data_IF_854744199444
#
_entry.id   IF_854744199444
#
_cell.length_a   1.000
_cell.length_b   1.000
_cell.length_c   1.000
_cell.angle_alpha   90.00
_cell.angle_beta   90.00
_cell.angle_gamma   90.00
#
_symmetry.space_group_name_H-M   'P 1'
#
loop_
_entity.id
_entity.type
_entity.pdbx_description
1 polymer ?
#
# COMPACT_ATOMS: atom_id res chain seq x y z
N UNK A 1 17.69 13.55 28.64
CA UNK A 1 17.53 12.23 29.53
C UNK A 1 16.91 11.59 28.91
N UNK A 2 16.98 10.34 28.29
CA UNK A 2 16.11 9.44 27.83
C UNK A 2 15.57 8.70 29.25
N UNK A 3 14.23 9.03 28.89
CA UNK A 3 13.32 8.00 30.22
C UNK A 3 13.79 6.66 29.81
N UNK A 4 13.91 5.94 30.28
CA UNK A 4 13.92 4.23 30.87
C UNK A 4 12.68 3.63 30.60
N UNK A 5 11.57 3.32 30.10
CA UNK A 5 10.58 2.76 30.72
C UNK A 5 10.91 0.94 31.13
N UNK A 6 10.49 1.28 32.46
CA UNK A 6 10.42 -0.44 33.48
C UNK A 6 9.92 -1.58 32.57
N UNK A 7 8.29 -1.18 32.10
CA UNK A 7 7.04 -1.84 31.22
C UNK A 7 6.99 -1.36 30.67
N UNK A 8 6.39 -2.24 29.50
CA UNK A 8 5.24 -1.76 28.26
C UNK A 8 4.37 -0.65 28.67
N UNK A 9 3.69 -1.23 29.69
CA UNK A 9 2.62 -0.89 30.26
C UNK A 9 2.87 1.12 30.62
N UNK A 10 4.03 0.93 31.49
CA UNK A 10 4.20 2.23 32.00
C UNK A 10 4.31 3.11 30.39
N UNK A 11 5.16 2.59 29.47
CA UNK A 11 4.87 3.54 28.48
C UNK A 11 3.57 3.61 26.96
N UNK A 12 3.09 3.06 27.29
CA UNK A 12 2.07 3.34 26.88
C UNK A 12 0.72 4.53 27.99
N UNK A 13 0.97 4.42 29.11
CA UNK A 13 0.29 5.37 30.27
C UNK A 13 0.87 6.60 29.46
N UNK A 14 2.38 6.52 29.49
CA UNK A 14 2.85 7.86 29.00
C UNK A 14 2.23 8.53 27.75
N UNK A 15 2.24 7.73 26.56
CA UNK A 15 1.66 8.35 25.52
C UNK A 15 0.44 8.51 25.40
N UNK A 16 -0.77 7.89 25.99
CA UNK A 16 -1.66 7.91 26.30
C UNK A 16 -2.12 9.02 26.89
N UNK A 17 -1.60 9.73 28.48
CA UNK A 17 -1.33 11.05 28.52
C UNK A 17 -1.06 12.21 28.22
N UNK A 18 0.07 12.04 27.34
CA UNK A 18 0.34 12.74 26.24
C UNK A 18 -0.29 13.08 24.84
N UNK A 19 -1.07 11.78 24.21
CA UNK A 19 -2.46 12.42 23.91
C UNK A 19 -3.58 12.94 24.50
N UNK A 20 -3.72 12.65 25.57
CA UNK A 20 -5.17 13.70 26.06
C UNK A 20 -4.32 14.56 26.52
N UNK A 21 -3.15 15.02 26.81
CA UNK A 21 -2.53 16.78 27.00
C UNK A 21 -3.07 17.33 25.64
N UNK A 22 -2.22 16.87 24.80
CA UNK A 22 -2.77 17.48 23.42
C UNK A 22 -4.04 17.40 22.44
N UNK A 23 -4.73 16.66 22.91
CA UNK A 23 -6.13 16.77 22.37
C UNK A 23 -7.08 17.17 23.26
N UNK A 24 -6.95 17.47 24.10
CA UNK A 24 -8.30 17.51 25.76
C UNK A 24 -9.04 16.59 25.55
N UNK A 25 -8.72 15.07 25.35
CA UNK A 25 -9.68 14.15 25.31
C UNK A 25 -9.90 13.96 26.93
N UNK A 26 -10.78 13.62 27.22
CA UNK A 26 -11.00 13.14 28.82
C UNK A 26 -11.89 11.51 28.97
N UNK A 27 -11.26 11.16 27.63
CA UNK A 27 -12.02 9.05 27.71
C UNK A 27 -10.86 8.22 28.15
N UNK A 28 -11.12 7.70 28.46
CA UNK A 28 -10.00 5.95 28.35
C UNK A 28 -9.90 5.75 26.93
N UNK A 29 -8.44 5.58 27.17
CA UNK A 29 -7.92 5.37 25.77
C UNK A 29 -8.03 3.51 25.83
N UNK A 30 -8.41 3.22 25.59
CA UNK A 30 -8.19 1.35 25.15
C UNK A 30 -6.98 0.72 24.09
N UNK A 31 -6.32 -0.09 24.89
CA UNK A 31 -4.79 -0.16 24.25
C UNK A 31 -5.42 -0.75 22.47
N UNK A 32 -6.19 -1.39 22.37
CA UNK A 32 -6.95 -1.90 20.97
C UNK A 32 -7.30 -0.55 19.81
N UNK A 33 -7.50 0.14 20.54
CA UNK A 33 -7.59 1.71 19.96
C UNK A 33 -6.34 2.77 19.85
N UNK A 34 -5.40 2.32 20.33
CA UNK A 34 -4.44 2.65 20.10
C UNK A 34 -3.45 3.31 18.87
N UNK A 35 -3.30 2.23 18.20
CA UNK A 35 -3.23 2.23 16.61
C UNK A 35 -3.85 3.68 15.88
N UNK A 36 -4.80 3.79 16.18
CA UNK A 36 -5.79 4.84 15.15
C UNK A 36 -6.04 6.00 16.32
N UNK A 37 -5.90 6.08 17.65
CA UNK A 37 -5.72 7.11 18.68
C UNK A 37 -4.40 7.96 17.91
N UNK A 38 -3.40 7.24 17.70
CA UNK A 38 -2.16 7.85 17.57
C UNK A 38 -1.47 8.13 15.98
N UNK A 39 -2.41 7.36 14.80
CA UNK A 39 -2.69 7.76 13.81
C UNK A 39 -3.45 9.02 13.40
N UNK A 40 -4.40 9.63 14.68
CA UNK A 40 -5.20 10.12 13.99
C UNK A 40 -4.97 11.70 14.98
N UNK A 41 -4.06 11.32 16.00
CA UNK A 41 -3.63 12.35 16.89
C UNK A 41 -2.02 13.19 16.01
N UNK A 42 -0.92 11.84 15.78
CA UNK A 42 0.17 12.55 15.00
C UNK A 42 -0.02 13.09 13.18
N UNK A 43 -1.53 12.82 13.00
CA UNK A 43 -1.89 13.23 11.88
C UNK A 43 -0.84 12.40 10.25
N UNK A 44 -0.58 11.43 11.03
CA UNK A 44 0.12 10.74 9.98
C UNK A 44 -0.39 10.44 8.69
N UNK A 45 -0.18 10.84 8.08
CA UNK A 45 -0.84 10.53 6.51
C UNK A 45 0.22 9.68 5.99
N UNK A 46 -0.10 8.36 5.60
CA UNK A 46 0.42 7.00 5.18
C UNK A 46 -0.03 7.22 3.55
N UNK A 47 0.62 7.83 3.25
CA UNK A 47 0.57 7.52 1.83
C UNK A 47 1.58 6.45 1.38
N UNK A 48 1.07 6.04 0.02
CA UNK A 48 1.59 4.96 -0.44
C UNK A 48 3.26 5.17 -0.43
N UNK A 49 3.97 4.78 0.06
CA UNK A 49 5.41 5.22 0.28
C UNK A 49 6.41 3.55 -0.31
N UNK A 50 7.50 4.04 -1.15
CA UNK A 50 8.50 3.16 -1.48
C UNK A 50 10.05 3.49 -1.06
N UNK A 51 10.52 3.02 -0.48
CA UNK A 51 11.94 3.29 -0.21
C UNK A 51 12.72 1.87 0.08
N UNK A 52 14.14 2.26 -0.02
CA UNK A 52 15.12 1.36 -0.15
C UNK A 52 16.69 2.24 0.35
N UNK A 53 17.69 1.26 0.89
CA UNK A 53 18.42 1.19 1.04
C UNK A 53 19.77 2.62 -0.31
N UNK A 54 18.81 2.33 -1.27
CA UNK A 54 19.99 2.49 -2.74
C UNK A 54 18.78 3.41 -3.60
N UNK A 55 19.03 4.15 -4.21
CA UNK A 55 18.28 4.80 -5.82
C UNK A 55 17.18 3.57 -5.96
N UNK A 56 16.46 3.98 -6.22
CA UNK A 56 15.26 3.03 -7.55
C UNK A 56 14.48 4.17 -8.39
N UNK A 57 13.50 3.38 -9.43
CA UNK A 57 13.19 3.92 -9.73
C UNK A 57 11.55 3.36 -10.44
N UNK A 58 10.56 4.42 -10.22
CA UNK A 58 9.34 3.99 -10.76
C UNK A 58 9.03 4.48 -11.69
N UNK A 59 8.64 3.89 -12.76
CA UNK A 59 7.78 3.76 -14.00
C UNK A 59 6.47 3.06 -14.86
N UNK A 60 5.34 2.99 -15.45
CA UNK A 60 4.49 2.83 -16.08
C UNK A 60 5.02 1.96 -17.23
N UNK A 61 5.14 0.75 -17.69
CA UNK A 61 6.00 -0.18 -18.34
C UNK A 61 5.88 0.57 -20.12
N UNK A 62 4.49 0.97 -20.45
CA UNK A 62 4.46 1.53 -22.00
C UNK A 62 4.32 2.97 -21.84
N UNK A 63 4.97 3.29 -20.83
CA UNK A 63 4.65 4.96 -20.38
C UNK A 63 3.61 5.84 -20.71
N UNK A 64 2.21 5.34 -20.64
CA UNK A 64 1.10 5.93 -20.60
C UNK A 64 0.17 5.92 -19.47
N UNK A 65 -0.50 6.72 -19.11
CA UNK A 65 -1.72 6.89 -18.08
C UNK A 65 -2.84 5.90 -18.17
N UNK A 66 -2.89 5.27 -16.94
CA UNK A 66 -4.07 3.89 -16.63
C UNK A 66 -4.94 3.81 -16.02
N UNK A 67 -4.45 4.99 -15.04
CA UNK A 67 -6.06 5.63 -14.05
C UNK A 67 -6.43 6.17 -14.50
N UNK A 68 -7.96 6.53 -14.39
CA UNK A 68 -9.04 7.44 -14.64
C UNK A 68 -9.13 8.60 -13.93
N UNK A 69 -8.40 8.88 -12.75
CA UNK A 69 -8.45 10.17 -11.87
C UNK A 69 -7.19 10.41 -12.07
N UNK A 70 -6.50 11.01 -11.09
CA UNK A 70 -5.50 11.94 -10.57
C UNK A 70 -4.37 11.22 -10.12
N UNK A 71 -2.91 10.86 -10.52
CA UNK A 71 -1.77 10.47 -9.40
C UNK A 71 -1.22 11.21 -9.16
N UNK A 72 -0.26 11.66 -8.22
CA UNK A 72 0.32 12.71 -7.87
C UNK A 72 1.60 11.91 -6.88
N UNK A 73 2.41 12.58 -6.91
CA UNK A 73 3.57 12.08 -6.29
C UNK A 73 4.87 12.93 -5.41
N UNK A 74 5.63 12.37 -4.64
CA UNK A 74 6.18 13.36 -3.82
C UNK A 74 7.69 12.78 -3.71
N UNK A 75 8.90 13.72 -3.02
CA UNK A 75 9.90 12.76 -2.29
C UNK A 75 9.83 13.62 -0.48
N UNK A 76 9.57 14.45 -0.56
CA UNK A 76 9.38 15.09 0.71
C UNK A 76 8.15 15.13 1.76
N UNK A 77 6.99 14.66 0.69
CA UNK A 77 5.78 14.82 1.43
C UNK A 77 5.36 16.41 1.56
N UNK A 78 5.98 17.52 1.25
CA UNK A 78 5.45 18.58 1.08
C UNK A 78 5.36 19.38 -0.08
N UNK A 79 5.87 19.13 -1.17
CA UNK A 79 5.74 19.07 -2.31
C UNK A 79 5.23 17.84 -3.11
N UNK A 80 4.09 18.17 -4.04
CA UNK A 80 3.18 17.05 -4.75
C UNK A 80 3.30 17.50 -5.99
N UNK A 81 3.17 16.37 -7.10
CA UNK A 81 3.45 16.83 -8.60
C UNK A 81 2.63 15.78 -8.99
N UNK A 82 1.97 16.26 -9.80
CA UNK A 82 1.11 15.19 -10.61
C UNK A 82 1.96 14.08 -11.59
N UNK A 83 1.63 13.23 -11.59
CA UNK A 83 2.35 11.64 -12.14
C UNK A 83 1.02 11.36 -13.27
N UNK A 84 1.85 11.50 -14.71
CA UNK A 84 0.72 11.17 -15.78
C UNK A 84 1.18 9.68 -16.75
N UNK A 85 2.24 8.80 -15.79
CA UNK A 85 2.68 7.76 -15.99
C UNK A 85 3.53 7.74 -17.52
N UNK A 86 3.79 9.12 -18.25
CA UNK A 86 5.59 8.80 -19.17
C UNK A 86 6.58 9.15 -18.21
N UNK A 87 6.84 10.20 -17.58
CA UNK A 87 7.48 10.55 -16.71
C UNK A 87 8.18 9.28 -15.87
N UNK A 88 9.67 8.53 -16.05
CA UNK A 88 10.10 7.91 -15.17
C UNK A 88 10.36 8.97 -13.13
N UNK A 89 9.57 8.31 -12.06
CA UNK A 89 10.37 8.56 -11.13
C UNK A 89 11.18 8.58 -10.25
N UNK A 90 12.21 9.16 -9.91
CA UNK A 90 13.20 8.40 -9.12
C UNK A 90 13.03 8.94 -7.59
N UNK A 91 13.79 7.82 -6.94
CA UNK A 91 13.92 8.16 -5.38
C UNK A 91 14.17 9.22 -5.35
N UNK A 92 13.97 9.79 -4.14
CA UNK A 92 15.43 11.27 -3.86
C UNK A 92 16.31 11.04 -3.24
N UNK A 93 17.19 11.34 -3.82
CA UNK A 93 18.58 11.28 -3.46
C UNK A 93 19.05 12.16 -2.22
N UNK A 94 18.29 12.82 -2.14
CA UNK A 94 18.96 14.38 -0.89
C UNK A 94 18.41 13.82 0.61
N UNK A 95 17.42 12.52 1.20
CA UNK A 95 17.60 11.42 2.20
C UNK A 95 18.19 10.14 2.20
N UNK A 96 18.79 10.03 3.41
CA UNK A 96 19.49 8.63 3.36
C UNK A 96 18.96 7.21 2.78
N UNK A 97 17.43 7.28 2.81
CA UNK A 97 16.29 6.53 2.67
C UNK A 97 15.54 6.43 1.50
N UNK A 98 16.27 6.89 0.43
CA UNK A 98 15.66 7.01 -0.92
C UNK A 98 14.06 6.65 -1.37
N UNK A 99 13.76 7.97 -0.82
CA UNK A 99 12.12 7.51 -0.74
C UNK A 99 10.80 8.45 -1.85
N UNK A 100 10.11 7.58 -2.40
CA UNK A 100 9.05 7.83 -2.91
C UNK A 100 7.51 7.95 -2.46
N UNK A 101 6.52 9.08 -2.48
CA UNK A 101 5.35 8.99 -1.70
C UNK A 101 4.39 9.30 -3.05
N UNK A 102 3.32 8.42 -2.82
CA UNK A 102 2.22 8.62 -4.24
C UNK A 102 1.09 8.56 -3.33
N UNK A 103 0.53 9.76 -4.12
CA UNK A 103 -1.40 9.23 -3.63
C UNK A 103 -2.03 9.62 -4.86
N UNK A 104 -3.15 9.31 -4.91
CA UNK A 104 -4.53 9.19 -5.74
C UNK A 104 -6.00 10.03 -5.53
N UNK A 105 -6.25 10.62 -6.05
CA UNK A 105 -7.71 11.42 -6.44
C UNK A 105 -9.29 11.04 -6.96
N UNK A 106 -9.85 10.52 -6.65
CA UNK A 106 -10.71 9.92 -8.02
C UNK A 106 -10.87 8.94 -8.57
N UNK A 107 -9.73 8.30 -8.58
CA UNK A 107 -9.61 6.83 -8.87
C UNK A 107 -10.39 5.69 -8.79
N UNK A 108 -10.94 5.11 -9.33
CA UNK A 108 -11.44 3.38 -8.97
C UNK A 108 -10.57 2.52 -9.59
N UNK A 109 -9.52 2.97 -10.45
CA UNK A 109 -8.43 1.84 -11.25
C UNK A 109 -7.37 2.76 -11.39
N UNK A 110 -6.29 1.75 -11.56
CA UNK A 110 -5.20 1.64 -11.29
C UNK A 110 -4.02 1.59 -12.59
N UNK A 111 -4.55 0.36 -13.06
CA UNK A 111 -3.58 -0.11 -14.38
C UNK A 111 -4.90 -0.87 -15.33
N UNK A 112 -6.24 -1.13 -14.76
CA UNK A 112 -7.13 -1.31 -15.64
C UNK A 112 -6.84 -2.85 -16.84
N UNK A 113 -8.04 -2.74 -17.52
CA UNK A 113 -7.98 -4.60 -18.00
C UNK A 113 -6.94 -4.57 -19.37
N UNK A 114 -5.36 -4.26 -18.96
CA UNK A 114 -4.60 -4.29 -20.10
C UNK A 114 -3.23 -5.59 -20.02
N UNK A 115 -2.86 -6.19 -20.89
CA UNK A 115 -2.03 -6.76 -21.12
C UNK A 115 -0.56 -6.18 -20.35
N UNK A 116 -0.15 -7.79 -19.08
CA UNK A 116 1.16 -7.49 -18.33
C UNK A 116 1.90 -6.32 -18.92
N UNK A 117 2.26 -6.52 -20.52
CA UNK A 117 3.72 -6.04 -21.03
C UNK A 117 3.15 -3.85 -21.25
N UNK A 118 1.90 -4.03 -21.29
CA UNK A 118 1.82 -2.19 -21.03
C UNK A 118 1.64 -1.68 -19.85
N UNK A 119 0.52 -2.47 -18.66
CA UNK A 119 0.18 -1.44 -17.71
C UNK A 119 0.71 -1.84 -16.25
N UNK A 120 1.69 -2.74 -16.12
CA UNK A 120 2.21 -3.10 -15.33
C UNK A 120 3.08 -2.10 -14.50
N UNK A 121 3.45 -1.68 -13.30
CA UNK A 121 4.51 -0.75 -13.11
C UNK A 121 6.24 -1.57 -12.69
N UNK A 122 6.77 -0.72 -13.23
CA UNK A 122 8.09 -1.34 -13.23
C UNK A 122 8.98 -0.55 -12.55
N UNK A 123 9.55 -1.54 -11.32
CA UNK A 123 10.57 -0.71 -10.07
C UNK A 123 11.78 -1.06 -10.57
N UNK A 124 12.87 -0.49 -10.65
CA UNK A 124 14.52 -1.00 -11.00
C UNK A 124 14.85 -0.25 -9.63
N UNK A 125 15.69 -1.52 -9.11
CA UNK A 125 16.52 -1.29 -7.73
C UNK A 125 16.51 -2.52 -7.13
N UNK A 126 16.77 -2.57 -5.93
CA UNK A 126 16.98 -3.82 -4.96
C UNK A 126 16.36 -3.47 -3.45
N UNK A 127 15.91 -4.53 -2.65
CA UNK A 127 15.85 -4.08 -1.53
C UNK A 127 14.67 -2.94 -1.24
N UNK A 128 13.46 -2.94 -2.16
CA UNK A 128 12.53 -2.10 -1.86
C UNK A 128 11.45 -2.48 -1.74
N UNK A 129 10.90 -1.47 -0.39
CA UNK A 129 9.96 -1.72 0.82
C UNK A 129 8.88 -0.93 -0.17
N UNK A 130 7.14 -1.45 0.09
CA UNK A 130 6.31 -0.52 -0.37
C UNK A 130 5.09 -0.84 0.87
N UNK A 131 5.17 -0.11 1.43
CA UNK A 131 4.43 0.29 2.63
C UNK A 131 3.10 1.30 2.69
N UNK A 132 2.23 1.03 3.99
CA UNK A 132 1.40 2.33 3.31
C UNK A 132 -0.09 1.53 2.72
N UNK A 133 -1.16 1.91 2.56
CA UNK A 133 -2.58 1.25 2.78
C UNK A 133 -2.46 1.76 0.77
N UNK A 134 -3.11 0.42 -0.38
CA UNK A 134 -2.74 0.51 -1.34
C UNK A 134 -3.91 1.71 -1.84
N UNK A 135 -4.88 1.37 -1.41
CA UNK A 135 -6.22 2.04 -1.28
C UNK A 135 -5.91 3.53 -1.00
N UNK A 136 -4.37 4.24 -1.43
CA UNK A 136 -4.20 5.62 -1.28
C UNK A 136 -3.64 6.47 -2.67
N UNK A 137 -3.79 4.93 -3.87
CA UNK A 137 -3.53 5.51 -4.70
C UNK A 137 -4.96 5.81 -5.72
N UNK A 138 -6.18 5.08 -4.98
CA UNK A 138 -7.43 5.34 -5.61
C UNK A 138 -8.24 6.92 -4.88
N UNK A 139 -7.96 6.74 -3.63
CA UNK A 139 -8.84 8.75 -3.28
C UNK A 139 -8.32 8.23 -1.80
N UNK A 140 -7.25 9.20 -1.54
CA UNK A 140 -6.15 9.42 -0.29
C UNK A 140 -7.25 9.72 0.39
N UNK A 141 -8.17 10.76 0.15
CA UNK A 141 -9.15 11.80 1.20
C UNK A 141 -9.49 10.75 2.09
N UNK A 142 -10.76 10.20 0.81
CA UNK A 142 -11.37 8.89 1.50
C UNK A 142 -11.15 7.75 2.32
N UNK A 143 -9.56 7.58 2.28
CA UNK A 143 -8.62 6.79 3.27
C UNK A 143 -8.81 7.11 4.19
N UNK A 144 -8.22 8.89 4.79
CA UNK A 144 -7.96 9.17 5.83
C UNK A 144 -9.45 9.21 6.60
N UNK A 145 -10.35 9.48 5.95
CA UNK A 145 -11.26 9.41 6.62
C UNK A 145 -11.79 8.39 7.04
N UNK A 146 -11.23 7.52 7.25
CA UNK A 146 -11.09 5.84 7.51
C UNK A 146 -12.25 4.87 6.73
N UNK A 147 -12.05 5.24 5.40
CA UNK A 147 -13.49 4.23 4.90
C UNK A 147 -12.97 4.00 3.20
N UNK A 148 -13.14 3.30 2.73
CA UNK A 148 -12.58 2.42 1.44
C UNK A 148 -13.16 3.35 0.31
N UNK A 149 -12.42 3.47 -0.78
CA UNK A 149 -12.73 3.97 -1.88
C UNK A 149 -13.46 3.24 -2.77
N UNK A 150 -14.60 3.36 -3.98
CA UNK A 150 -14.63 3.05 -5.14
C UNK A 150 -13.42 2.09 -5.76
N UNK A 151 -13.96 1.02 -5.98
CA UNK A 151 -12.69 -0.44 -6.62
C UNK A 151 -13.40 -0.45 -7.95
N UNK A 152 -12.90 -0.37 -8.95
CA UNK A 152 -13.14 -0.72 -10.52
C UNK A 152 -12.57 -2.46 -10.69
N UNK A 153 -13.23 -3.43 -11.44
CA UNK A 153 -12.88 -4.04 -12.11
C UNK A 153 -11.48 -3.97 -12.59
N UNK A 154 -10.47 -5.22 -12.82
CA UNK A 154 -9.05 -5.21 -12.74
C UNK A 154 -8.21 -4.04 -12.03
N UNK A 155 -8.68 -3.55 -10.89
CA UNK A 155 -8.21 -1.84 -10.62
C UNK A 155 -6.45 -1.91 -10.47
N UNK A 156 -6.00 -3.36 -10.21
CA UNK A 156 -4.59 -3.33 -9.53
C UNK A 156 -3.89 -4.65 -10.21
N UNK A 157 -4.81 -4.97 -11.49
CA UNK A 157 -4.47 -5.81 -12.19
C UNK A 157 -3.14 -6.19 -12.75
N UNK A 158 -1.90 -6.81 -12.68
CA UNK A 158 -0.23 -7.20 -13.13
C UNK A 158 0.21 -5.49 -12.24
N UNK A 159 -0.23 -4.95 -11.27
CA UNK A 159 1.17 -3.98 -10.94
C UNK A 159 2.13 -4.17 -10.51
N UNK A 160 2.45 -4.92 -10.03
CA UNK A 160 4.09 -5.46 -9.76
C UNK A 160 4.37 -6.30 -10.43
N UNK A 161 3.84 -6.87 -11.38
CA UNK A 161 4.26 -8.27 -12.06
C UNK A 161 5.87 -7.97 -12.56
N UNK A 162 6.61 -8.82 -11.72
CA UNK A 162 7.79 -8.95 -12.00
C UNK A 162 8.33 -7.97 -11.52
N UNK A 163 8.16 -7.43 -10.36
CA UNK A 163 9.09 -6.56 -9.59
C UNK A 163 9.98 -7.01 -9.01
N UNK A 164 10.74 -7.89 -9.46
CA UNK A 164 11.81 -8.63 -8.63
C UNK A 164 12.59 -8.15 -7.40
N UNK A 165 12.94 -6.39 -7.47
CA UNK A 165 13.57 -5.82 -6.31
C UNK A 165 12.53 -5.55 -5.10
N UNK A 166 11.32 -5.84 -5.27
CA UNK A 166 10.10 -5.71 -3.74
C UNK A 166 10.11 -6.45 -2.98
N UNK A 167 10.57 -6.39 -1.70
CA UNK A 167 10.66 -6.92 -0.56
C UNK A 167 9.82 -7.16 0.18
N UNK A 168 8.89 -5.76 0.48
CA UNK A 168 7.48 -5.81 1.09
C UNK A 168 6.52 -5.15 0.17
N UNK A 169 5.33 -5.85 0.28
CA UNK A 169 4.36 -5.40 0.04
C UNK A 169 3.24 -4.29 0.89
N UNK A 170 2.76 -3.40 -0.01
CA UNK A 170 1.41 -2.23 0.80
C UNK A 170 0.49 -3.23 1.35
N UNK A 171 -0.16 -2.53 2.54
CA UNK A 171 -1.25 -3.51 3.02
C UNK A 171 -2.33 -3.36 1.44
N UNK A 172 -3.26 -4.36 1.92
CA UNK A 172 -4.68 -4.52 1.17
C UNK A 172 -5.91 -4.33 1.79
N UNK A 173 -5.83 -3.61 2.47
CA UNK A 173 -7.16 -3.55 3.72
C UNK A 173 -9.00 -3.81 2.87
N UNK A 174 -9.01 -3.78 1.40
CA UNK A 174 -9.93 -3.91 1.14
C UNK A 174 -11.41 -5.35 1.23
N UNK A 175 -12.48 -5.18 1.90
CA UNK A 175 -12.95 -6.14 2.73
C UNK A 175 -13.98 -7.09 1.48
N UNK A 176 -14.53 -5.55 0.21
CA UNK A 176 -15.02 -6.50 -0.83
C UNK A 176 -14.30 -6.19 -1.67
N UNK A 177 -14.32 -7.39 -2.67
CA UNK A 177 -13.07 -6.91 -4.27
C UNK A 177 -14.76 -6.92 -5.36
N UNK A 178 -13.98 -6.95 -5.88
CA UNK A 178 -14.30 -6.68 -7.62
C UNK A 178 -13.94 -7.63 -8.68
N UNK A 179 -13.86 -7.65 -9.79
CA UNK A 179 -13.50 -8.59 -10.70
C UNK A 179 -12.28 -8.82 -11.40
N UNK A 180 -11.07 -9.28 -11.04
CA UNK A 180 -9.65 -9.61 -11.67
C UNK A 180 -9.11 -8.20 -10.76
N UNK A 181 -9.35 -8.06 -9.89
CA UNK A 181 -8.85 -6.29 -9.17
C UNK A 181 -7.62 -6.45 -8.23
N UNK A 182 -7.04 -7.95 -7.95
CA UNK A 182 -5.61 -7.95 -7.69
C UNK A 182 -5.02 -8.99 -8.35
N UNK A 183 -5.41 -9.46 -9.55
CA UNK A 183 -4.80 -10.47 -9.97
C UNK A 183 -3.48 -10.69 -11.05
N UNK A 184 -2.25 -11.27 -10.79
CA UNK A 184 -1.46 -11.18 -11.41
C UNK A 184 -0.91 -10.06 -10.15
N UNK A 185 -1.32 -9.57 -9.27
CA UNK A 185 -0.56 -8.53 -8.60
C UNK A 185 1.35 -8.78 -8.13
N UNK A 186 1.38 -9.92 -7.78
CA UNK A 186 2.73 -9.72 -7.17
C UNK A 186 3.59 -11.05 -8.14
N UNK A 187 2.90 -11.28 -9.10
CA UNK A 187 3.46 -12.20 -10.11
C UNK A 187 4.84 -12.32 -10.35
N UNK A 188 5.64 -13.12 -10.13
CA UNK A 188 6.94 -13.12 -10.29
C UNK A 188 7.81 -12.03 -9.39
N UNK A 189 7.59 -11.23 -8.32
CA UNK A 189 8.00 -10.78 -7.03
C UNK A 189 8.96 -11.78 -6.54
N UNK A 190 10.44 -11.96 -6.95
CA UNK A 190 11.08 -13.11 -6.42
C UNK A 190 11.63 -12.52 -5.30
N UNK A 191 11.93 -11.37 -4.97
CA UNK A 191 11.94 -10.91 -3.67
C UNK A 191 11.56 -10.74 -2.24
N UNK A 192 10.42 -10.90 -2.70
CA UNK A 192 9.05 -10.69 -1.94
C UNK A 192 9.07 -11.77 -0.59
N UNK A 193 9.33 -11.22 0.44
CA UNK A 193 9.20 -12.35 1.47
C UNK A 193 8.52 -12.56 2.57
N UNK A 194 7.20 -11.36 2.83
CA UNK A 194 5.99 -12.01 3.34
C UNK A 194 4.71 -11.42 2.38
N UNK A 195 3.58 -12.01 2.43
CA UNK A 195 2.16 -11.58 1.63
C UNK A 195 1.89 -10.57 2.18
N UNK A 196 0.91 -9.40 2.18
CA UNK A 196 -0.11 -8.98 2.33
C UNK A 196 -0.93 -9.74 3.39
N UNK A 197 -1.73 -9.16 3.96
CA UNK A 197 -2.57 -9.50 4.66
C UNK A 197 -3.70 -9.68 3.58
N UNK A 198 -4.89 -10.32 3.52
CA UNK A 198 -5.82 -10.47 2.49
C UNK A 198 -7.70 -10.34 3.19
N UNK A 199 -7.63 -9.56 4.09
CA UNK A 199 -8.79 -9.63 4.73
C UNK A 199 -10.09 -9.77 3.75
N UNK A 200 -10.60 -9.82 2.70
CA UNK A 200 -11.50 -9.68 2.34
C UNK A 200 -12.33 -11.34 2.78
N UNK A 201 -13.80 -11.18 2.66
CA UNK A 201 -14.65 -11.88 3.02
C UNK A 201 -15.69 -12.04 2.26
N UNK A 202 -15.77 -10.97 1.27
CA UNK A 202 -16.72 -11.39 -0.19
C UNK A 202 -15.77 -11.16 -1.16
N UNK A 203 -15.42 -11.88 -2.52
CA UNK A 203 -14.85 -12.90 -3.09
C UNK A 203 -15.47 -12.42 -4.85
N UNK A 204 -14.85 -11.69 -5.19
CA UNK A 204 -15.28 -12.14 -6.47
C UNK A 204 -14.18 -12.27 -7.91
N UNK A 205 -14.66 -12.78 -8.54
CA UNK A 205 -14.09 -13.70 -9.67
C UNK A 205 -12.64 -13.43 -10.04
N UNK A 206 -11.61 -13.94 -9.37
CA UNK A 206 -10.13 -14.22 -9.90
C UNK A 206 -9.53 -13.08 -9.12
N UNK A 207 -10.53 -12.56 -8.48
CA UNK A 207 -9.52 -11.48 -7.76
C UNK A 207 -8.22 -11.79 -7.19
N UNK A 208 -7.99 -12.95 -6.87
CA UNK A 208 -6.58 -12.72 -6.31
C UNK A 208 -5.80 -14.26 -7.39
N UNK A 209 -6.45 -14.34 -8.73
CA UNK A 209 -5.90 -15.51 -9.32
C UNK A 209 -4.38 -15.09 -9.82
N UNK A 210 -3.81 -16.14 -9.63
CA UNK A 210 -2.18 -15.90 -9.71
C UNK A 210 -1.23 -14.85 -8.88
N UNK A 211 -2.23 -14.47 -7.96
CA UNK A 211 -1.39 -13.30 -7.28
C UNK A 211 0.02 -13.23 -6.51
N UNK A 212 0.56 -14.62 -5.60
CA UNK A 212 1.82 -15.17 -5.99
C UNK A 212 2.83 -16.06 -6.27
N UNK A 213 2.34 -16.02 -7.65
CA UNK A 213 3.28 -17.51 -8.33
C UNK A 213 4.29 -17.02 -8.68
N UNK A 214 4.82 -17.36 -8.40
CA UNK A 214 6.81 -17.13 -8.56
C UNK A 214 7.16 -16.54 -7.23
N UNK A 215 6.53 -16.10 -6.63
CA UNK A 215 7.39 -15.38 -5.53
C UNK A 215 8.43 -15.82 -4.52
N UNK A 216 9.49 -16.32 -4.87
CA UNK A 216 10.41 -17.94 -4.32
C UNK A 216 10.70 -17.09 -3.27
N UNK A 217 10.80 -16.07 -2.39
CA UNK A 217 11.26 -15.51 -1.67
C UNK A 217 10.24 -15.63 -0.15
N UNK A 218 8.81 -16.23 -0.95
CA UNK A 218 7.51 -16.00 0.56
C UNK A 218 7.90 -17.51 0.99
N UNK A 219 7.92 -17.59 2.66
CA UNK A 219 8.29 -18.58 2.96
C UNK A 219 6.48 -19.00 3.84
N UNK A 220 5.67 -18.28 3.64
CA UNK A 220 4.36 -18.44 4.27
C UNK A 220 2.90 -17.86 3.39
N UNK A 221 1.92 -18.37 3.16
CA UNK A 221 1.12 -18.29 3.10
C UNK A 221 -0.22 -17.15 3.72
N UNK A 222 -0.64 -15.66 3.16
CA UNK A 222 -1.39 -15.21 4.22
C UNK A 222 -2.64 -15.97 4.47
N UNK A 223 -3.66 -15.72 5.69
CA UNK A 223 -4.58 -15.84 5.71
C UNK A 223 -5.75 -15.74 4.39
N UNK A 224 -6.43 -16.88 4.57
CA UNK A 224 -7.22 -17.00 3.45
C UNK A 224 -8.99 -16.64 4.13
N UNK A 225 -9.40 -15.71 4.61
CA UNK A 225 -10.88 -15.53 5.40
C UNK A 225 -12.10 -15.84 5.09
N UNK A 226 -12.33 -15.77 3.67
CA UNK A 226 -13.25 -16.21 3.03
C UNK A 226 -14.27 -17.39 3.15
N UNK A 227 -15.29 -17.70 3.23
CA UNK A 227 -15.75 -18.65 3.06
C UNK A 227 -16.55 -18.98 2.27
N UNK A 228 -16.80 -18.36 1.28
CA UNK A 228 -17.45 -18.50 0.27
C UNK A 228 -16.79 -18.01 -1.03
N UNK A 229 -16.24 -19.41 -1.81
CA UNK A 229 -15.41 -18.90 -3.10
C UNK A 229 -16.00 -18.79 -4.41
N UNK A 230 -15.42 -17.35 -4.90
CA UNK A 230 -16.00 -17.06 -6.14
C UNK A 230 -14.86 -17.56 -7.50
N UNK A 231 -15.56 -18.02 -8.38
CA UNK A 231 -14.61 -18.84 -9.43
C UNK A 231 -13.33 -18.11 -10.12
N UNK A 232 -12.07 -18.63 -9.75
CA UNK A 232 -10.98 -19.07 -9.62
C UNK A 232 -10.30 -17.76 -8.45
N UNK A 233 -10.64 -17.46 -8.05
CA UNK A 233 -10.46 -16.61 -6.82
C UNK A 233 -9.18 -16.87 -6.21
N UNK A 234 -8.67 -17.60 -6.07
CA UNK A 234 -7.47 -18.47 -5.30
C UNK A 234 -6.63 -19.22 -6.38
N UNK A 235 -6.45 -19.03 -7.48
CA UNK A 235 -6.25 -20.12 -8.60
C UNK A 235 -4.60 -20.00 -8.60
#
# INVERSE_FOLDING_TARGET
MAETYSTLAALFTDIADAIREKTGATATIVADDFPDVIRNVLQVKTYLTFSSPSSFTLKVNDTTKHWDGILEYSTDTSTWSTWDGTTTLSSATSRSDNVLYLRGTGNTVITGNGNKDSYKWVLTGSNITCIGNIENLLDYATVESGNHPTMADYCYYYMFYGCTGLTQAPALPATTLTTYCYSNMFYGCTALTHAPALPATTLATSCYQNMFRGCTSLTQAPALPATTLAPGCYT
#
